data_IF_005514302823
#
_entry.id   IF_005514302823
#
_cell.length_a   1.000
_cell.length_b   1.000
_cell.length_c   1.000
_cell.angle_alpha   90.00
_cell.angle_beta   90.00
_cell.angle_gamma   90.00
#
_symmetry.space_group_name_H-M   'P 1'
#
loop_
_entity.id
_entity.type
_entity.pdbx_description
1 polymer ?
2 non-polymer ?
3 non-polymer ?
4 non-polymer ?
5 water ?
#
# COMPACT_ATOMS: atom_id res chain seq x y z
N UNK A 2 -19.58 14.97 -7.64
CA UNK A 2 -19.18 13.59 -7.93
C UNK A 2 -18.49 12.93 -6.72
N UNK A 3 -19.02 11.77 -6.31
CA UNK A 3 -18.52 11.07 -5.13
C UNK A 3 -18.20 9.58 -5.39
N UNK A 4 -17.92 9.25 -6.66
CA UNK A 4 -17.58 7.87 -7.04
C UNK A 4 -16.25 7.80 -7.81
N UNK A 5 -15.53 8.91 -7.83
CA UNK A 5 -14.19 8.90 -8.39
C UNK A 5 -13.26 8.11 -7.49
N UNK A 6 -12.20 7.57 -8.06
CA UNK A 6 -11.16 6.94 -7.27
C UNK A 6 -10.13 7.99 -6.91
N UNK A 7 -9.95 8.21 -5.61
CA UNK A 7 -9.05 9.24 -5.15
C UNK A 7 -7.92 8.61 -4.40
N UNK A 8 -6.73 8.64 -4.99
CA UNK A 8 -5.56 8.04 -4.35
C UNK A 8 -4.78 9.12 -3.62
N UNK A 9 -4.55 8.86 -2.33
CA UNK A 9 -3.75 9.72 -1.48
C UNK A 9 -2.35 9.10 -1.38
N UNK A 10 -1.35 9.80 -1.89
CA UNK A 10 -0.03 9.22 -2.08
C UNK A 10 1.06 10.29 -2.18
N UNK A 11 2.32 9.88 -2.35
CA UNK A 11 3.37 10.82 -2.78
C UNK A 11 4.34 10.14 -3.73
N UNK A 12 5.04 10.95 -4.53
CA UNK A 12 5.79 10.44 -5.67
C UNK A 12 6.86 9.42 -5.31
N UNK A 13 7.64 9.71 -4.27
CA UNK A 13 8.79 8.87 -3.95
C UNK A 13 8.45 7.61 -3.17
N UNK A 14 7.15 7.39 -2.90
CA UNK A 14 6.74 6.22 -2.10
C UNK A 14 6.62 4.94 -2.93
N UNK A 15 7.44 3.93 -2.61
CA UNK A 15 7.38 2.61 -3.26
C UNK A 15 5.98 2.01 -3.17
N UNK A 16 5.38 2.01 -1.98
CA UNK A 16 4.04 1.45 -1.85
C UNK A 16 3.02 2.20 -2.70
N UNK A 17 3.21 3.51 -2.84
CA UNK A 17 2.38 4.32 -3.74
C UNK A 17 2.60 3.92 -5.20
N UNK A 18 3.86 3.68 -5.57
CA UNK A 18 4.19 3.21 -6.92
C UNK A 18 3.47 1.91 -7.24
N UNK A 19 3.41 1.02 -6.26
CA UNK A 19 2.69 -0.23 -6.43
C UNK A 19 1.24 0.04 -6.86
N UNK A 20 0.54 0.89 -6.10
CA UNK A 20 -0.84 1.21 -6.42
C UNK A 20 -0.99 1.93 -7.77
N UNK A 21 -0.07 2.85 -8.06
CA UNK A 21 -0.16 3.61 -9.31
C UNK A 21 0.03 2.68 -10.51
N UNK A 22 0.92 1.70 -10.37
CA UNK A 22 1.19 0.78 -11.48
C UNK A 22 -0.01 -0.11 -11.69
N UNK A 23 -0.62 -0.57 -10.60
CA UNK A 23 -1.85 -1.36 -10.68
C UNK A 23 -2.96 -0.56 -11.37
N UNK A 24 -3.06 0.72 -11.03
CA UNK A 24 -4.01 1.59 -11.72
C UNK A 24 -3.74 1.61 -13.24
N UNK A 25 -2.47 1.59 -13.63
CA UNK A 25 -2.12 1.55 -15.05
C UNK A 25 -2.55 0.25 -15.69
N UNK A 26 -2.22 -0.86 -15.04
CA UNK A 26 -2.60 -2.19 -15.49
C UNK A 26 -4.12 -2.31 -15.67
N UNK A 27 -4.89 -1.75 -14.74
CA UNK A 27 -6.35 -1.79 -14.82
C UNK A 27 -6.90 -0.73 -15.78
N UNK A 28 -6.03 0.16 -16.28
CA UNK A 28 -6.45 1.30 -17.10
C UNK A 28 -7.58 2.06 -16.41
N UNK A 29 -7.35 2.39 -15.15
CA UNK A 29 -8.34 3.00 -14.28
C UNK A 29 -8.02 4.47 -14.02
N UNK A 30 -8.82 5.39 -14.57
CA UNK A 30 -8.58 6.81 -14.29
C UNK A 30 -8.78 7.14 -12.80
N UNK A 31 -8.01 8.10 -12.28
CA UNK A 31 -8.07 8.41 -10.85
C UNK A 31 -7.75 9.86 -10.55
N UNK A 32 -8.09 10.27 -9.34
CA UNK A 32 -7.74 11.61 -8.84
C UNK A 32 -6.52 11.52 -7.92
N UNK A 33 -5.59 12.45 -8.09
CA UNK A 33 -4.32 12.42 -7.38
C UNK A 33 -4.26 13.44 -6.23
N UNK A 34 -4.13 12.95 -5.01
CA UNK A 34 -3.99 13.81 -3.85
C UNK A 34 -2.68 13.53 -3.15
N UNK A 35 -1.79 14.51 -3.21
CA UNK A 35 -0.49 14.43 -2.56
C UNK A 35 -0.64 14.59 -1.06
N UNK A 36 -0.05 13.67 -0.30
CA UNK A 36 0.01 13.77 1.17
C UNK A 36 1.45 14.06 1.61
N UNK A 37 1.62 14.62 2.82
CA UNK A 37 2.98 14.83 3.33
C UNK A 37 3.74 13.50 3.53
N UNK A 38 5.06 13.55 3.34
CA UNK A 38 5.93 12.41 3.55
C UNK A 38 6.08 12.07 5.05
N UNK A 39 6.05 13.08 5.90
CA UNK A 39 6.22 12.88 7.34
C UNK A 39 5.10 13.53 8.14
N UNK A 40 5.01 13.17 9.43
CA UNK A 40 4.06 13.81 10.33
C UNK A 40 4.43 15.27 10.56
N UNK A 41 3.44 16.14 10.81
CA UNK A 41 2.02 15.82 10.95
C UNK A 41 1.27 15.88 9.63
N UNK A 42 0.10 15.26 9.57
CA UNK A 42 -0.71 15.22 8.37
C UNK A 42 -2.15 15.61 8.69
N UNK A 43 -2.39 16.89 9.02
CA UNK A 43 -3.74 17.31 9.43
C UNK A 43 -4.80 17.17 8.33
N UNK A 44 -4.42 17.12 7.05
CA UNK A 44 -5.43 16.91 6.02
C UNK A 44 -5.73 15.43 5.82
N UNK A 45 -4.92 14.56 6.43
CA UNK A 45 -5.10 13.12 6.30
C UNK A 45 -5.91 12.54 7.44
N UNK A 46 -5.56 12.90 8.66
CA UNK A 46 -6.21 12.36 9.86
C UNK A 46 -7.75 12.36 9.91
N UNK A 47 -8.41 13.43 9.39
CA UNK A 47 -9.88 13.34 9.46
C UNK A 47 -10.45 12.18 8.63
N UNK A 48 -9.70 11.75 7.61
CA UNK A 48 -10.12 10.62 6.78
C UNK A 48 -9.77 9.27 7.39
N UNK A 49 -8.54 9.11 7.86
CA UNK A 49 -8.04 7.80 8.26
C UNK A 49 -8.24 7.50 9.75
N UNK A 50 -8.52 8.55 10.52
CA UNK A 50 -8.69 8.40 11.96
C UNK A 50 -7.42 8.08 12.73
N UNK A 51 -6.26 8.36 12.14
CA UNK A 51 -5.01 8.06 12.82
C UNK A 51 -3.98 7.28 12.00
N UNK A 52 -4.44 6.47 11.05
CA UNK A 52 -3.54 5.73 10.17
C UNK A 52 -2.72 6.72 9.36
N UNK A 53 -1.39 6.65 9.46
CA UNK A 53 -0.56 7.66 8.80
C UNK A 53 0.31 7.12 7.67
N UNK A 54 0.05 5.87 7.28
CA UNK A 54 0.86 5.28 6.22
C UNK A 54 0.31 5.64 4.84
N UNK A 55 1.13 5.44 3.82
CA UNK A 55 0.81 5.87 2.48
C UNK A 55 1.03 4.67 1.55
N UNK A 56 0.12 4.44 0.58
CA UNK A 56 -1.05 5.24 0.22
C UNK A 56 -2.36 4.74 0.84
N UNK A 57 -3.43 5.51 0.62
CA UNK A 57 -4.78 5.02 0.83
C UNK A 57 -5.68 5.50 -0.29
N UNK A 58 -6.74 4.73 -0.52
CA UNK A 58 -7.70 5.01 -1.57
C UNK A 58 -8.99 5.54 -0.97
N UNK A 59 -9.45 6.68 -1.46
CA UNK A 59 -10.73 7.19 -1.02
C UNK A 59 -11.77 7.06 -2.13
N UNK A 60 -12.93 6.52 -1.80
CA UNK A 60 -14.08 6.59 -2.69
C UNK A 60 -15.25 7.16 -1.89
N UNK A 61 -15.58 8.42 -2.14
CA UNK A 61 -16.58 9.10 -1.37
C UNK A 61 -16.18 9.17 0.10
N UNK A 62 -16.94 8.46 0.95
CA UNK A 62 -16.67 8.47 2.38
C UNK A 62 -16.14 7.12 2.83
N UNK A 63 -15.73 6.29 1.88
CA UNK A 63 -15.06 5.05 2.21
C UNK A 63 -13.55 5.20 2.01
N UNK A 64 -12.79 4.88 3.05
CA UNK A 64 -11.36 5.07 3.05
C UNK A 64 -10.71 3.69 3.15
N UNK A 65 -9.99 3.31 2.11
CA UNK A 65 -9.36 1.99 2.05
C UNK A 65 -7.85 2.07 2.27
N UNK A 66 -7.40 1.59 3.42
CA UNK A 66 -5.99 1.63 3.78
C UNK A 66 -5.26 0.35 3.38
N UNK A 67 -3.96 0.47 3.10
CA UNK A 67 -3.07 -0.65 2.76
C UNK A 67 -3.21 -1.12 1.32
N UNK A 68 -2.09 -1.26 0.62
CA UNK A 68 -2.13 -1.65 -0.80
C UNK A 68 -2.70 -3.05 -1.04
N UNK A 69 -2.58 -3.95 -0.06
CA UNK A 69 -3.15 -5.28 -0.21
C UNK A 69 -4.66 -5.17 -0.39
N UNK A 70 -5.28 -4.23 0.32
CA UNK A 70 -6.74 -4.01 0.21
C UNK A 70 -7.11 -3.11 -0.98
N UNK A 71 -6.33 -2.06 -1.20
CA UNK A 71 -6.55 -1.20 -2.36
C UNK A 71 -6.57 -2.02 -3.66
N UNK A 72 -5.64 -2.97 -3.76
CA UNK A 72 -5.61 -3.83 -4.94
C UNK A 72 -6.91 -4.64 -5.09
N UNK A 73 -7.42 -5.17 -3.97
CA UNK A 73 -8.68 -5.92 -4.00
C UNK A 73 -9.85 -5.04 -4.41
N UNK A 74 -9.87 -3.79 -3.93
CA UNK A 74 -10.92 -2.86 -4.32
C UNK A 74 -10.88 -2.55 -5.82
N UNK A 75 -9.68 -2.24 -6.32
CA UNK A 75 -9.49 -2.00 -7.74
C UNK A 75 -9.90 -3.22 -8.58
N UNK A 76 -9.57 -4.42 -8.09
CA UNK A 76 -10.00 -5.65 -8.74
C UNK A 76 -11.53 -5.75 -8.78
N UNK A 77 -12.20 -5.35 -7.68
CA UNK A 77 -13.66 -5.39 -7.63
C UNK A 77 -14.30 -4.57 -8.73
N UNK A 78 -13.68 -3.43 -9.01
CA UNK A 78 -14.17 -2.45 -9.97
C UNK A 78 -13.87 -2.84 -11.43
N UNK A 79 -12.61 -3.17 -11.72
CA UNK A 79 -12.23 -3.72 -13.02
C UNK A 79 -11.59 -5.09 -12.83
N UNK A 80 -12.43 -6.14 -12.79
CA UNK A 80 -11.90 -7.49 -12.57
C UNK A 80 -11.04 -8.04 -13.71
N UNK A 81 -11.15 -7.42 -14.89
CA UNK A 81 -10.35 -7.85 -16.03
C UNK A 81 -9.56 -6.67 -16.56
N UNK A 82 -8.24 -6.83 -16.71
CA UNK A 82 -7.46 -8.06 -16.46
C UNK A 82 -7.24 -8.28 -14.96
N UNK A 83 -7.28 -9.55 -14.55
CA UNK A 83 -7.24 -9.86 -13.12
C UNK A 83 -5.84 -9.80 -12.52
N UNK A 84 -5.79 -9.49 -11.23
CA UNK A 84 -4.56 -9.54 -10.45
C UNK A 84 -4.47 -10.88 -9.74
N UNK A 85 -5.61 -11.58 -9.64
CA UNK A 85 -5.71 -12.76 -8.82
C UNK A 85 -6.23 -14.00 -9.56
N UNK A 86 -5.43 -14.54 -10.49
CA UNK A 86 -5.83 -15.77 -11.21
C UNK A 86 -6.17 -16.86 -10.20
N UNK A 87 -7.35 -17.44 -10.33
CA UNK A 87 -7.81 -18.42 -9.36
C UNK A 87 -6.83 -19.60 -9.26
N UNK A 88 -6.25 -19.99 -10.39
CA UNK A 88 -5.34 -21.14 -10.42
C UNK A 88 -3.97 -20.86 -9.81
N UNK A 89 -3.72 -19.61 -9.39
CA UNK A 89 -2.47 -19.27 -8.70
C UNK A 89 -2.75 -18.58 -7.37
N UNK A 90 -3.98 -18.70 -6.87
CA UNK A 90 -4.44 -17.93 -5.71
C UNK A 90 -3.53 -17.94 -4.46
N UNK A 91 -3.19 -19.13 -3.98
CA UNK A 91 -2.39 -19.24 -2.77
C UNK A 91 -0.94 -18.80 -2.99
N UNK A 92 -0.36 -19.20 -4.11
CA UNK A 92 1.03 -18.87 -4.44
C UNK A 92 1.21 -17.35 -4.60
N UNK A 93 0.30 -16.71 -5.31
CA UNK A 93 0.36 -15.27 -5.49
C UNK A 93 0.11 -14.53 -4.18
N UNK A 94 -0.86 -14.98 -3.40
CA UNK A 94 -1.11 -14.37 -2.10
C UNK A 94 0.13 -14.42 -1.20
N UNK A 95 0.70 -15.61 -1.06
CA UNK A 95 1.83 -15.80 -0.15
C UNK A 95 3.05 -15.04 -0.63
N UNK A 96 3.34 -15.13 -1.93
CA UNK A 96 4.50 -14.43 -2.48
C UNK A 96 4.36 -12.91 -2.33
N UNK A 97 3.15 -12.39 -2.55
CA UNK A 97 2.93 -10.96 -2.35
C UNK A 97 3.14 -10.52 -0.90
N UNK A 98 2.62 -11.31 0.04
CA UNK A 98 2.84 -11.06 1.47
C UNK A 98 4.34 -11.00 1.80
N UNK A 99 5.09 -11.98 1.31
CA UNK A 99 6.52 -12.03 1.59
C UNK A 99 7.22 -10.83 0.94
N UNK A 100 6.79 -10.47 -0.25
CA UNK A 100 7.42 -9.36 -0.97
C UNK A 100 7.15 -8.01 -0.28
N UNK A 101 5.92 -7.83 0.18
CA UNK A 101 5.51 -6.55 0.78
C UNK A 101 5.94 -6.42 2.24
N UNK A 102 6.49 -7.49 2.82
CA UNK A 102 7.02 -7.41 4.17
C UNK A 102 8.54 -7.68 4.18
N UNK A 103 8.92 -8.95 4.31
CA UNK A 103 10.33 -9.34 4.34
C UNK A 103 11.21 -8.73 3.23
N UNK A 104 10.77 -8.82 1.98
CA UNK A 104 11.59 -8.33 0.88
C UNK A 104 11.70 -6.81 0.94
N UNK A 105 10.56 -6.15 1.15
CA UNK A 105 10.57 -4.70 1.26
C UNK A 105 11.48 -4.22 2.40
N UNK A 106 11.48 -4.95 3.51
CA UNK A 106 12.30 -4.54 4.66
C UNK A 106 13.77 -4.68 4.34
N UNK A 107 14.13 -5.67 3.52
CA UNK A 107 15.53 -5.84 3.12
C UNK A 107 15.94 -4.72 2.17
N UNK A 108 15.04 -4.34 1.26
CA UNK A 108 15.29 -3.24 0.32
C UNK A 108 15.46 -1.91 1.06
N UNK A 109 14.60 -1.67 2.04
CA UNK A 109 14.69 -0.45 2.86
C UNK A 109 16.03 -0.36 3.60
N UNK A 110 16.42 -1.45 4.25
CA UNK A 110 17.70 -1.49 4.93
C UNK A 110 18.87 -1.28 3.95
N UNK A 111 18.82 -1.99 2.84
CA UNK A 111 19.89 -1.92 1.83
C UNK A 111 20.06 -0.49 1.30
N UNK A 112 18.95 0.18 1.09
CA UNK A 112 18.95 1.52 0.54
C UNK A 112 19.31 2.53 1.66
N UNK A 113 19.05 2.16 2.91
CA UNK A 113 19.36 3.03 4.03
C UNK A 113 20.84 3.17 4.37
N UNK A 114 21.69 2.35 3.76
CA UNK A 114 23.12 2.46 3.98
C UNK A 114 23.61 3.81 3.45
N UNK A 115 24.75 4.32 3.96
CA UNK A 115 25.18 5.70 3.69
C UNK A 115 25.12 6.16 2.22
N UNK A 116 25.72 5.41 1.30
CA UNK A 116 25.70 5.83 -0.11
C UNK A 116 24.29 5.78 -0.71
N UNK A 117 23.50 4.81 -0.29
CA UNK A 117 22.13 4.69 -0.78
C UNK A 117 21.29 5.85 -0.30
N UNK A 118 21.39 6.14 1.00
CA UNK A 118 20.64 7.21 1.63
C UNK A 118 21.00 8.58 1.05
N UNK A 119 22.28 8.79 0.80
CA UNK A 119 22.74 10.01 0.15
C UNK A 119 22.08 10.21 -1.22
N UNK A 120 22.01 9.13 -2.01
CA UNK A 120 21.32 9.15 -3.31
C UNK A 120 19.84 9.52 -3.23
N UNK A 121 19.16 9.01 -2.22
CA UNK A 121 17.73 9.25 -2.02
C UNK A 121 17.41 10.66 -1.60
N UNK A 122 18.27 11.22 -0.75
CA UNK A 122 18.03 12.54 -0.17
C UNK A 122 18.67 13.66 -0.99
N UNK A 123 19.26 13.30 -2.14
CA UNK A 123 20.06 14.22 -2.95
C UNK A 123 19.53 15.64 -3.14
N UNK A 124 18.30 15.78 -3.62
CA UNK A 124 17.83 17.12 -3.93
C UNK A 124 16.99 17.78 -2.86
N UNK A 125 17.20 17.39 -1.60
CA UNK A 125 16.31 17.80 -0.52
C UNK A 125 17.02 18.60 0.57
N UNK A 126 16.31 19.58 1.13
CA UNK A 126 16.87 20.41 2.21
C UNK A 126 17.23 19.57 3.45
N UNK A 127 18.36 19.90 4.07
CA UNK A 127 18.87 19.17 5.23
C UNK A 127 17.90 19.18 6.41
N UNK A 128 17.07 20.23 6.49
CA UNK A 128 15.98 20.30 7.47
C UNK A 128 15.10 19.07 7.33
N UNK A 129 14.62 18.84 6.11
CA UNK A 129 13.68 17.78 5.84
C UNK A 129 14.29 16.41 6.11
N UNK A 130 15.53 16.21 5.66
CA UNK A 130 16.24 14.96 5.86
C UNK A 130 16.33 14.55 7.33
N UNK A 131 16.73 15.48 8.18
CA UNK A 131 16.82 15.23 9.62
C UNK A 131 15.45 14.87 10.18
N UNK A 132 14.43 15.59 9.74
CA UNK A 132 13.08 15.35 10.22
C UNK A 132 12.57 14.00 9.75
N UNK A 133 12.94 13.63 8.52
CA UNK A 133 12.57 12.35 7.94
C UNK A 133 13.15 11.20 8.77
N UNK A 134 14.45 11.30 9.06
CA UNK A 134 15.14 10.30 9.85
C UNK A 134 14.46 10.13 11.22
N UNK A 135 14.15 11.25 11.88
CA UNK A 135 13.44 11.19 13.15
C UNK A 135 12.01 10.63 13.02
N UNK A 136 11.30 11.07 11.97
CA UNK A 136 9.94 10.60 11.74
C UNK A 136 9.89 9.08 11.60
N UNK A 137 10.83 8.53 10.83
CA UNK A 137 10.82 7.08 10.55
C UNK A 137 11.27 6.28 11.77
N UNK A 138 12.13 6.85 12.60
CA UNK A 138 12.49 6.22 13.86
C UNK A 138 11.29 6.12 14.80
N UNK A 139 10.55 7.22 14.94
CA UNK A 139 9.34 7.19 15.78
C UNK A 139 8.34 6.18 15.21
N UNK A 140 8.33 6.04 13.87
CA UNK A 140 7.42 5.09 13.22
C UNK A 140 7.68 3.63 13.63
N UNK A 141 8.94 3.30 13.91
CA UNK A 141 9.29 1.93 14.30
C UNK A 141 9.05 1.62 15.78
N UNK A 142 8.49 2.56 16.53
CA UNK A 142 8.34 2.41 17.97
C UNK A 142 7.63 1.12 18.40
N UNK A 143 6.47 0.84 17.80
CA UNK A 143 5.64 -0.23 18.33
C UNK A 143 5.74 -1.61 17.71
N UNK A 144 6.51 -1.75 16.64
CA UNK A 144 6.46 -2.98 15.88
C UNK A 144 7.75 -3.78 15.77
N UNK A 145 7.75 -4.69 14.82
CA UNK A 145 8.84 -5.63 14.61
C UNK A 145 9.42 -5.48 13.21
N UNK A 146 8.61 -5.02 12.27
CA UNK A 146 9.03 -4.94 10.89
C UNK A 146 9.93 -3.76 10.59
N UNK A 147 10.44 -3.71 9.36
CA UNK A 147 11.24 -2.58 8.90
C UNK A 147 12.46 -2.30 9.79
N UNK A 148 13.08 -3.35 10.32
CA UNK A 148 14.34 -3.17 11.02
C UNK A 148 15.33 -4.30 10.75
N UNK A 149 15.41 -4.72 9.50
CA UNK A 149 16.38 -5.73 9.09
C UNK A 149 17.79 -5.17 9.05
N UNK A 150 18.72 -5.76 9.80
CA UNK A 150 20.11 -5.23 9.73
C UNK A 150 20.74 -5.37 8.34
N UNK A 151 21.60 -4.43 7.98
CA UNK A 151 22.20 -4.38 6.64
C UNK A 151 22.75 -5.73 6.12
N UNK A 152 23.59 -6.43 6.92
CA UNK A 152 24.13 -7.71 6.40
C UNK A 152 23.06 -8.74 6.06
N UNK A 153 21.99 -8.83 6.86
CA UNK A 153 20.93 -9.77 6.54
C UNK A 153 20.11 -9.28 5.34
N UNK A 154 19.98 -7.96 5.23
CA UNK A 154 19.29 -7.35 4.09
C UNK A 154 19.99 -7.74 2.80
N UNK A 155 21.31 -7.61 2.80
CA UNK A 155 22.12 -7.92 1.62
C UNK A 155 21.96 -9.38 1.21
N UNK A 156 21.99 -10.29 2.17
CA UNK A 156 21.85 -11.71 1.85
C UNK A 156 20.45 -12.04 1.32
N UNK A 157 19.42 -11.45 1.92
CA UNK A 157 18.07 -11.72 1.45
C UNK A 157 17.92 -11.24 0.00
N UNK A 158 18.43 -10.06 -0.29
CA UNK A 158 18.41 -9.53 -1.65
C UNK A 158 19.20 -10.43 -2.64
N UNK A 159 20.43 -10.79 -2.29
CA UNK A 159 21.25 -11.60 -3.19
C UNK A 159 20.62 -12.96 -3.47
N UNK A 160 20.13 -13.60 -2.40
CA UNK A 160 19.51 -14.91 -2.53
C UNK A 160 18.24 -14.81 -3.38
N UNK A 161 17.39 -13.83 -3.10
CA UNK A 161 16.12 -13.74 -3.83
C UNK A 161 16.31 -13.34 -5.28
N UNK A 162 17.16 -12.35 -5.53
CA UNK A 162 17.42 -11.92 -6.90
C UNK A 162 17.93 -13.04 -7.80
N UNK A 163 18.76 -13.93 -7.25
CA UNK A 163 19.25 -15.07 -8.02
C UNK A 163 18.12 -16.04 -8.40
N UNK A 164 17.18 -16.23 -7.48
CA UNK A 164 16.04 -17.10 -7.76
C UNK A 164 15.11 -16.46 -8.79
N UNK A 165 14.97 -15.15 -8.71
CA UNK A 165 14.17 -14.39 -9.66
C UNK A 165 14.79 -14.47 -11.06
N UNK A 166 16.10 -14.26 -11.11
CA UNK A 166 16.87 -14.34 -12.36
C UNK A 166 16.76 -15.75 -12.98
N UNK A 167 16.96 -16.77 -12.16
CA UNK A 167 16.84 -18.16 -12.60
C UNK A 167 15.47 -18.44 -13.24
N UNK A 168 14.41 -17.94 -12.61
CA UNK A 168 13.06 -18.20 -13.07
C UNK A 168 12.83 -17.55 -14.44
N UNK A 169 13.22 -16.28 -14.56
CA UNK A 169 13.04 -15.56 -15.80
C UNK A 169 13.96 -16.08 -16.91
N UNK A 170 15.14 -16.55 -16.55
CA UNK A 170 16.10 -17.03 -17.56
C UNK A 170 15.59 -18.24 -18.35
N UNK A 171 14.67 -18.99 -17.75
CA UNK A 171 14.09 -20.14 -18.45
C UNK A 171 13.28 -19.68 -19.67
N UNK A 172 12.87 -18.41 -19.66
CA UNK A 172 12.10 -17.82 -20.74
C UNK A 172 10.68 -18.34 -20.86
N UNK A 173 10.19 -19.06 -19.85
CA UNK A 173 8.86 -19.66 -19.95
C UNK A 173 7.72 -18.65 -19.93
N UNK A 174 7.78 -17.68 -19.02
CA UNK A 174 6.74 -16.65 -18.92
C UNK A 174 7.33 -15.26 -18.75
N UNK A 175 6.63 -14.24 -19.24
CA UNK A 175 7.16 -12.87 -19.13
C UNK A 175 6.91 -12.24 -17.76
N UNK A 176 5.97 -12.79 -16.99
CA UNK A 176 5.76 -12.37 -15.60
C UNK A 176 5.88 -13.58 -14.69
N UNK A 177 5.70 -13.38 -13.39
CA UNK A 177 5.95 -14.43 -12.41
C UNK A 177 5.10 -15.70 -12.59
N UNK A 178 3.85 -15.55 -13.04
CA UNK A 178 2.96 -16.70 -13.16
C UNK A 178 2.36 -16.91 -14.55
N UNK A 179 2.77 -16.11 -15.51
CA UNK A 179 2.23 -16.23 -16.85
C UNK A 179 2.45 -15.01 -17.73
N UNK A 180 1.55 -14.79 -18.67
CA UNK A 180 1.69 -13.71 -19.65
C UNK A 180 1.01 -12.44 -19.15
N UNK A 181 0.44 -12.50 -17.96
CA UNK A 181 -0.14 -11.34 -17.28
C UNK A 181 0.46 -11.27 -15.89
N UNK A 182 0.72 -10.05 -15.40
CA UNK A 182 1.24 -9.91 -14.03
C UNK A 182 0.14 -10.26 -13.03
N UNK A 183 0.54 -10.69 -11.83
CA UNK A 183 -0.40 -10.89 -10.74
C UNK A 183 -0.05 -9.90 -9.65
N UNK A 184 -0.81 -9.93 -8.56
CA UNK A 184 -0.53 -9.09 -7.40
C UNK A 184 0.92 -9.26 -6.90
N UNK A 185 1.47 -10.46 -7.06
CA UNK A 185 2.82 -10.75 -6.58
C UNK A 185 3.88 -10.02 -7.41
N UNK A 186 3.61 -9.85 -8.69
CA UNK A 186 4.51 -9.10 -9.56
C UNK A 186 4.61 -7.66 -9.08
N UNK A 187 3.46 -7.08 -8.76
CA UNK A 187 3.42 -5.70 -8.33
C UNK A 187 4.10 -5.54 -6.97
N UNK A 188 3.89 -6.51 -6.08
CA UNK A 188 4.50 -6.44 -4.75
C UNK A 188 6.02 -6.53 -4.81
N UNK A 189 6.55 -7.44 -5.62
CA UNK A 189 7.99 -7.56 -5.82
C UNK A 189 8.53 -6.30 -6.51
N UNK A 190 7.79 -5.82 -7.50
CA UNK A 190 8.27 -4.71 -8.31
C UNK A 190 8.65 -3.46 -7.53
N UNK A 191 7.78 -3.01 -6.63
CA UNK A 191 8.02 -1.72 -5.98
C UNK A 191 9.21 -1.77 -5.01
N UNK A 192 9.47 -2.94 -4.41
CA UNK A 192 10.67 -3.11 -3.60
C UNK A 192 11.91 -2.88 -4.46
N UNK A 193 11.91 -3.42 -5.67
CA UNK A 193 13.07 -3.31 -6.54
C UNK A 193 13.18 -1.92 -7.16
N UNK A 194 12.03 -1.32 -7.45
CA UNK A 194 11.93 0.06 -7.94
C UNK A 194 12.57 1.02 -6.93
N UNK A 195 12.32 0.76 -5.65
CA UNK A 195 12.89 1.55 -4.57
C UNK A 195 14.43 1.47 -4.64
N UNK A 196 14.96 0.27 -4.82
CA UNK A 196 16.40 0.10 -4.95
C UNK A 196 16.94 0.82 -6.18
N UNK A 197 16.26 0.69 -7.31
CA UNK A 197 16.68 1.39 -8.53
C UNK A 197 16.79 2.89 -8.31
N UNK A 198 15.86 3.45 -7.54
CA UNK A 198 15.91 4.87 -7.20
C UNK A 198 17.14 5.25 -6.37
N UNK A 199 17.64 4.31 -5.57
CA UNK A 199 18.85 4.57 -4.78
C UNK A 199 20.07 4.38 -5.68
N UNK A 200 20.25 5.35 -6.57
CA UNK A 200 21.22 5.31 -7.67
C UNK A 200 22.57 4.71 -7.32
N UNK A 201 23.20 5.19 -6.25
CA UNK A 201 24.55 4.74 -5.90
C UNK A 201 24.65 3.25 -5.58
N UNK A 202 23.56 2.63 -5.13
CA UNK A 202 23.62 1.21 -4.83
C UNK A 202 22.77 0.32 -5.76
N UNK A 203 22.20 0.92 -6.81
CA UNK A 203 21.32 0.18 -7.73
C UNK A 203 22.02 -0.93 -8.53
N UNK A 204 23.35 -0.95 -8.52
CA UNK A 204 24.12 -1.90 -9.30
C UNK A 204 23.78 -3.35 -9.01
N UNK A 205 23.27 -3.61 -7.81
CA UNK A 205 22.84 -4.96 -7.46
C UNK A 205 21.76 -5.47 -8.45
N UNK A 206 20.91 -4.56 -8.92
CA UNK A 206 19.90 -4.95 -9.90
C UNK A 206 20.52 -5.33 -11.25
N UNK A 207 21.53 -4.56 -11.66
CA UNK A 207 22.13 -4.70 -12.99
C UNK A 207 22.89 -6.02 -13.17
N UNK A 208 23.27 -6.64 -12.07
CA UNK A 208 23.89 -7.96 -12.10
C UNK A 208 22.87 -9.04 -12.47
N UNK A 209 21.60 -8.65 -12.58
CA UNK A 209 20.52 -9.58 -12.89
C UNK A 209 19.72 -9.08 -14.09
N UNK A 210 20.25 -9.32 -15.30
CA UNK A 210 19.71 -8.75 -16.55
C UNK A 210 18.25 -9.12 -16.81
N UNK A 211 17.88 -10.36 -16.53
CA UNK A 211 16.50 -10.80 -16.71
C UNK A 211 15.55 -10.09 -15.74
N UNK A 212 16.02 -9.85 -14.53
CA UNK A 212 15.21 -9.11 -13.56
C UNK A 212 15.03 -7.69 -14.05
N UNK A 213 16.09 -7.10 -14.60
CA UNK A 213 15.99 -5.75 -15.15
C UNK A 213 14.99 -5.71 -16.32
N UNK A 214 15.05 -6.69 -17.22
CA UNK A 214 14.10 -6.74 -18.32
C UNK A 214 12.66 -6.86 -17.82
N UNK A 215 12.44 -7.68 -16.79
CA UNK A 215 11.10 -7.85 -16.22
C UNK A 215 10.59 -6.55 -15.62
N UNK A 216 11.47 -5.81 -14.94
CA UNK A 216 11.12 -4.50 -14.39
C UNK A 216 10.65 -3.57 -15.49
N UNK A 217 11.34 -3.60 -16.63
CA UNK A 217 10.98 -2.77 -17.78
C UNK A 217 9.59 -3.12 -18.31
N UNK A 218 9.29 -4.42 -18.38
CA UNK A 218 7.95 -4.85 -18.81
C UNK A 218 6.90 -4.36 -17.81
N UNK A 219 7.19 -4.47 -16.51
CA UNK A 219 6.25 -3.99 -15.50
C UNK A 219 6.03 -2.48 -15.63
N UNK A 220 7.12 -1.72 -15.79
CA UNK A 220 7.04 -0.25 -15.87
C UNK A 220 6.14 0.21 -17.02
N UNK A 221 6.05 -0.60 -18.07
CA UNK A 221 5.28 -0.26 -19.26
C UNK A 221 3.78 -0.10 -19.04
N UNK A 222 3.27 -0.63 -17.93
CA UNK A 222 1.84 -0.50 -17.67
C UNK A 222 1.42 0.95 -17.39
N UNK A 223 2.38 1.79 -17.01
CA UNK A 223 2.08 3.19 -16.77
C UNK A 223 1.18 3.37 -15.56
N UNK A 224 0.56 4.55 -15.48
CA UNK A 224 -0.26 4.90 -14.32
C UNK A 224 -1.65 5.40 -14.76
N UNK A 225 -2.08 4.98 -15.94
CA UNK A 225 -3.38 5.37 -16.49
C UNK A 225 -3.53 6.89 -16.54
N UNK A 226 -4.74 7.40 -16.37
CA UNK A 226 -4.98 8.84 -16.46
C UNK A 226 -5.34 9.42 -15.10
N UNK A 227 -4.59 10.44 -14.69
CA UNK A 227 -4.83 11.08 -13.40
C UNK A 227 -5.01 12.58 -13.54
N UNK A 228 -5.78 13.17 -12.62
CA UNK A 228 -5.85 14.62 -12.51
C UNK A 228 -5.61 14.94 -11.04
N UNK A 229 -4.93 16.05 -10.76
CA UNK A 229 -4.72 16.49 -9.37
C UNK A 229 -6.01 16.92 -8.69
N UNK A 230 -6.06 16.71 -7.38
CA UNK A 230 -7.14 17.21 -6.55
C UNK A 230 -6.47 17.68 -5.27
N UNK A 231 -6.94 18.79 -4.70
CA UNK A 231 -6.35 19.30 -3.48
C UNK A 231 -6.83 18.46 -2.30
N UNK A 232 -6.06 18.47 -1.20
CA UNK A 232 -6.51 17.78 0.02
C UNK A 232 -7.84 18.28 0.54
N UNK A 233 -8.11 19.58 0.37
CA UNK A 233 -9.35 20.18 0.86
C UNK A 233 -10.54 19.72 0.05
N UNK A 234 -10.36 19.61 -1.26
CA UNK A 234 -11.40 19.11 -2.16
C UNK A 234 -11.78 17.67 -1.77
N UNK A 235 -10.79 16.87 -1.39
CA UNK A 235 -11.01 15.48 -1.03
C UNK A 235 -11.80 15.39 0.27
N UNK A 236 -11.50 16.28 1.20
CA UNK A 236 -12.20 16.33 2.48
C UNK A 236 -13.66 16.72 2.28
N UNK A 237 -13.89 17.68 1.38
CA UNK A 237 -15.27 18.11 1.10
C UNK A 237 -16.07 16.96 0.51
N UNK A 238 -15.44 16.17 -0.35
CA UNK A 238 -16.09 15.03 -0.96
C UNK A 238 -16.48 13.96 0.06
N UNK A 239 -15.56 13.64 0.97
CA UNK A 239 -15.86 12.69 2.05
C UNK A 239 -17.02 13.22 2.91
N UNK A 240 -16.96 14.51 3.22
CA UNK A 240 -17.99 15.14 4.03
C UNK A 240 -19.37 15.02 3.41
N UNK A 241 -19.48 15.31 2.12
CA UNK A 241 -20.76 15.23 1.42
C UNK A 241 -21.27 13.80 1.22
N UNK A 242 -20.36 12.83 1.29
CA UNK A 242 -20.72 11.45 0.95
C UNK A 242 -21.18 10.63 2.14
N UNK A 243 -21.95 9.58 1.82
CA UNK A 243 -22.37 8.60 2.81
C UNK A 243 -21.61 7.28 2.53
N UNK A 244 -21.00 6.70 3.58
CA UNK A 244 -20.27 5.44 3.42
C UNK A 244 -21.22 4.35 2.93
N UNK A 245 -20.71 3.44 2.10
CA UNK A 245 -21.50 2.38 1.49
C UNK A 245 -22.31 1.57 2.51
N UNK A 246 -21.71 1.29 3.67
CA UNK A 246 -22.36 0.46 4.68
C UNK A 246 -23.56 1.17 5.30
N UNK A 247 -23.65 2.48 5.10
CA UNK A 247 -24.75 3.25 5.66
C UNK A 247 -25.83 3.56 4.61
N UNK A 248 -25.63 3.11 3.38
CA UNK A 248 -26.68 3.24 2.37
C UNK A 248 -27.64 2.07 2.47
N UNK A 249 -28.86 2.28 2.01
CA UNK A 249 -29.88 1.23 2.03
C UNK A 249 -29.45 -0.02 1.26
N UNK A 250 -28.71 0.18 0.18
CA UNK A 250 -28.24 -0.94 -0.62
C UNK A 250 -27.11 -1.71 0.05
N UNK A 251 -26.16 -0.98 0.64
CA UNK A 251 -25.00 -1.60 1.25
C UNK A 251 -25.21 -2.15 2.66
N UNK A 252 -26.28 -1.70 3.31
CA UNK A 252 -26.52 -2.09 4.69
C UNK A 252 -26.85 -3.58 4.87
N UNK A 253 -27.36 -4.21 3.82
CA UNK A 253 -27.71 -5.62 3.88
C UNK A 253 -26.55 -6.57 3.59
N UNK A 254 -25.37 -6.02 3.31
CA UNK A 254 -24.20 -6.84 3.00
C UNK A 254 -23.91 -7.85 4.11
N UNK A 255 -23.44 -9.03 3.73
CA UNK A 255 -23.08 -10.06 4.69
C UNK A 255 -22.01 -9.56 5.66
N UNK A 256 -22.20 -9.89 6.92
CA UNK A 256 -21.27 -9.53 7.98
C UNK A 256 -20.70 -10.81 8.58
N UNK A 257 -19.40 -11.01 8.43
CA UNK A 257 -18.72 -12.17 8.99
C UNK A 257 -18.53 -12.01 10.51
N UNK A 258 -19.37 -12.70 11.29
CA UNK A 258 -19.27 -12.64 12.75
C UNK A 258 -18.52 -13.83 13.36
N UNK A 259 -18.01 -14.72 12.51
CA UNK A 259 -17.24 -15.88 12.99
C UNK A 259 -16.01 -15.49 13.82
N UNK A 260 -15.47 -14.29 13.61
CA UNK A 260 -14.31 -13.84 14.37
C UNK A 260 -14.64 -13.42 15.80
N UNK A 261 -15.93 -13.41 16.14
CA UNK A 261 -16.32 -13.18 17.51
C UNK A 261 -16.59 -11.75 17.91
N UNK A 262 -16.67 -10.85 16.93
CA UNK A 262 -17.06 -9.46 17.21
C UNK A 262 -18.32 -9.11 16.43
N UNK A 263 -19.45 -8.97 17.13
CA UNK A 263 -20.69 -8.68 16.41
C UNK A 263 -20.68 -7.28 15.79
N UNK A 264 -21.55 -7.08 14.80
CA UNK A 264 -21.70 -5.80 14.13
C UNK A 264 -22.02 -4.71 15.14
N UNK A 265 -21.36 -3.57 15.00
CA UNK A 265 -21.56 -2.46 15.91
C UNK A 265 -20.56 -2.35 17.04
N UNK A 266 -19.80 -3.42 17.29
CA UNK A 266 -18.84 -3.42 18.39
C UNK A 266 -17.81 -2.30 18.23
N UNK A 267 -17.58 -1.52 19.29
CA UNK A 267 -16.53 -0.52 19.31
C UNK A 267 -15.16 -1.20 19.33
N UNK A 268 -14.35 -0.95 18.31
CA UNK A 268 -13.02 -1.56 18.23
C UNK A 268 -11.94 -0.56 17.83
N UNK A 269 -10.70 -1.02 17.92
CA UNK A 269 -9.58 -0.34 17.27
C UNK A 269 -8.95 -1.31 16.30
N UNK A 270 -8.38 -0.75 15.24
CA UNK A 270 -7.62 -1.51 14.25
C UNK A 270 -6.25 -0.86 14.17
N UNK A 271 -5.20 -1.66 14.20
CA UNK A 271 -3.84 -1.11 14.17
C UNK A 271 -2.89 -2.03 13.42
N UNK A 272 -1.95 -1.46 12.66
CA UNK A 272 -0.92 -2.26 11.99
C UNK A 272 -0.09 -2.98 13.05
N UNK A 273 0.50 -4.10 12.70
CA UNK A 273 1.27 -4.86 13.69
C UNK A 273 2.79 -4.82 13.44
N UNK A 274 3.20 -4.41 12.25
CA UNK A 274 4.62 -4.45 11.90
C UNK A 274 5.37 -3.14 12.18
N UNK A 275 4.71 -2.01 11.91
CA UNK A 275 5.22 -0.68 12.27
C UNK A 275 4.09 0.34 12.07
N UNK A 276 4.30 1.57 12.52
CA UNK A 276 3.26 2.60 12.48
C UNK A 276 1.99 2.08 13.12
N UNK A 277 2.09 1.66 14.38
CA UNK A 277 1.03 0.90 15.01
C UNK A 277 -0.09 1.78 15.56
N UNK A 278 -0.30 2.94 14.94
CA UNK A 278 -1.36 3.87 15.32
C UNK A 278 -2.76 3.24 15.26
N UNK A 279 -3.45 3.18 16.42
CA UNK A 279 -4.79 2.58 16.50
C UNK A 279 -5.83 3.50 15.90
N UNK A 280 -6.75 2.92 15.14
CA UNK A 280 -7.85 3.68 14.57
C UNK A 280 -9.12 3.14 15.21
N UNK A 281 -9.89 4.02 15.84
CA UNK A 281 -11.07 3.60 16.59
C UNK A 281 -12.39 3.83 15.85
N UNK A 282 -13.31 2.89 15.98
CA UNK A 282 -14.67 3.09 15.49
C UNK A 282 -15.57 1.89 15.73
N UNK A 283 -16.77 1.95 15.17
CA UNK A 283 -17.70 0.83 15.26
C UNK A 283 -17.49 -0.14 14.10
N UNK A 284 -17.45 -1.44 14.42
CA UNK A 284 -17.21 -2.43 13.40
C UNK A 284 -18.48 -2.68 12.60
N UNK A 285 -18.57 -2.11 11.40
CA UNK A 285 -19.80 -2.22 10.61
C UNK A 285 -19.58 -3.03 9.33
N UNK A 286 -18.31 -3.22 8.96
CA UNK A 286 -17.98 -4.01 7.80
C UNK A 286 -17.04 -5.13 8.22
N UNK A 287 -17.42 -6.36 7.89
CA UNK A 287 -16.60 -7.51 8.26
C UNK A 287 -16.72 -8.60 7.20
N UNK A 288 -15.64 -8.86 6.50
CA UNK A 288 -15.58 -9.99 5.58
C UNK A 288 -14.49 -10.94 6.03
N UNK A 289 -14.25 -11.97 5.25
CA UNK A 289 -13.25 -12.96 5.60
C UNK A 289 -11.86 -12.32 5.62
N UNK A 290 -11.60 -11.45 4.65
CA UNK A 290 -10.27 -10.88 4.40
C UNK A 290 -10.08 -9.44 4.90
N UNK A 291 -11.18 -8.76 5.25
CA UNK A 291 -11.09 -7.33 5.57
C UNK A 291 -12.11 -6.86 6.60
N UNK A 292 -11.87 -5.68 7.17
CA UNK A 292 -12.78 -5.06 8.12
C UNK A 292 -12.97 -3.59 7.77
N UNK A 293 -14.03 -3.00 8.30
CA UNK A 293 -14.30 -1.58 8.14
C UNK A 293 -14.92 -1.01 9.39
N UNK A 294 -14.41 0.15 9.84
CA UNK A 294 -14.93 0.76 11.06
C UNK A 294 -15.51 2.13 10.79
N UNK A 295 -16.69 2.36 11.37
CA UNK A 295 -17.42 3.59 11.18
C UNK A 295 -16.94 4.60 12.22
N UNK A 296 -16.49 5.76 11.77
CA UNK A 296 -16.14 6.79 12.71
C UNK A 296 -16.65 8.13 12.27
N UNK A 297 -16.63 9.07 13.20
CA UNK A 297 -17.22 10.35 12.97
C UNK A 297 -16.19 11.40 13.25
N UNK A 298 -15.90 12.20 12.24
CA UNK A 298 -14.97 13.30 12.39
C UNK A 298 -15.73 14.60 12.18
N UNK A 299 -15.48 15.58 13.07
CA UNK A 299 -16.14 16.89 13.02
C UNK A 299 -16.03 17.55 11.65
N UNK A 300 -15.03 17.20 10.88
CA UNK A 300 -14.79 17.86 9.60
C UNK A 300 -15.22 17.05 8.37
N UNK A 301 -15.43 15.74 8.51
CA UNK A 301 -15.90 14.98 7.36
C UNK A 301 -17.18 14.23 7.66
N UNK A 302 -17.69 14.39 8.87
CA UNK A 302 -18.83 13.63 9.32
C UNK A 302 -18.46 12.15 9.36
N UNK A 303 -19.40 11.30 8.95
CA UNK A 303 -19.17 9.85 9.03
C UNK A 303 -18.39 9.30 7.85
N UNK A 304 -17.34 8.55 8.15
CA UNK A 304 -16.61 7.78 7.16
C UNK A 304 -16.42 6.37 7.69
N UNK A 305 -16.18 5.42 6.77
CA UNK A 305 -15.80 4.08 7.18
C UNK A 305 -14.38 3.82 6.71
N UNK A 306 -13.51 3.39 7.62
CA UNK A 306 -12.12 3.16 7.27
C UNK A 306 -11.87 1.66 7.22
N UNK A 307 -11.34 1.21 6.08
CA UNK A 307 -11.19 -0.21 5.81
C UNK A 307 -9.73 -0.63 5.89
N UNK A 308 -9.51 -1.84 6.40
CA UNK A 308 -8.18 -2.42 6.50
C UNK A 308 -8.29 -3.88 6.14
N UNK A 309 -7.21 -4.46 5.58
CA UNK A 309 -7.16 -5.92 5.45
C UNK A 309 -6.95 -6.54 6.83
N UNK A 310 -7.27 -7.80 7.01
CA UNK A 310 -7.02 -8.45 8.30
C UNK A 310 -5.53 -8.76 8.49
N UNK A 311 -4.91 -9.37 7.48
CA UNK A 311 -3.52 -9.77 7.59
C UNK A 311 -2.60 -8.55 7.63
N UNK A 312 -1.85 -8.42 8.71
CA UNK A 312 -0.96 -7.28 8.94
C UNK A 312 -1.55 -6.28 9.94
N UNK A 313 -2.73 -6.59 10.46
CA UNK A 313 -3.45 -5.67 11.33
C UNK A 313 -3.99 -6.45 12.53
N UNK A 314 -4.34 -5.72 13.58
CA UNK A 314 -4.91 -6.34 14.78
C UNK A 314 -6.18 -5.58 15.14
N UNK A 315 -7.27 -6.32 15.29
CA UNK A 315 -8.54 -5.72 15.69
C UNK A 315 -8.79 -6.10 17.14
N UNK A 316 -9.10 -5.12 17.97
CA UNK A 316 -9.34 -5.35 19.39
C UNK A 316 -10.57 -4.59 19.84
N UNK A 317 -11.36 -5.23 20.68
CA UNK A 317 -12.49 -4.59 21.34
C UNK A 317 -12.02 -3.45 22.23
N UNK A 318 -12.72 -2.32 22.16
CA UNK A 318 -12.46 -1.22 23.08
C UNK A 318 -13.18 -1.48 24.40
N UNK A 319 -12.46 -1.35 25.52
CA UNK A 319 -13.08 -1.33 26.84
C UNK A 319 -12.10 -0.82 27.91
X LIG B 1 5.51 5.77 -11.17
X LIG C 1 8.44 4.77 1.96
X LIG D 1 -14.26 1.74 -14.85
X LIG E 1 -9.49 21.96 -8.16
X LIG F 1 1.42 -2.52 4.26
X LIG F 1 1.30 -1.16 3.85
X LIG F 1 0.72 -1.11 2.46
X LIG F 1 0.04 -0.11 2.07
X LIG F 1 0.89 -2.10 1.68
X LIG F 1 2.65 -0.49 3.88
X LIG F 1 2.53 1.02 3.55
X LIG F 1 3.83 1.78 3.85
X LIG F 1 4.70 1.37 4.61
X LIG F 1 4.05 3.08 3.21
X LIG F 1 5.22 3.86 3.48
X LIG F 1 4.80 4.71 4.66
X LIG F 1 3.63 4.60 5.06
X LIG F 1 5.42 4.80 2.34
X LIG F 1 6.41 4.02 1.11
X LIG F 1 5.69 5.64 5.30
X LIG F 1 5.20 6.46 6.40
X LIG F 1 4.36 7.57 5.83
X LIG F 1 4.02 8.56 6.54
X LIG F 1 3.97 7.52 4.63
X LIG G 1 8.78 4.21 4.70
X LIG G 1 9.32 4.49 5.79
X LIG G 1 8.47 5.19 3.99
X LIG G 1 8.54 2.79 4.29
X LIG H 1 5.32 8.10 -10.19
X LIG H 1 4.57 7.16 -10.48
X LIG H 1 6.52 7.90 -10.39
X LIG H 1 4.81 9.38 -9.62
X LIG I 1 9.90 7.19 1.08
X LIG I 1 8.86 6.71 1.59
X LIG I 1 10.10 8.41 1.27
X LIG I 1 10.88 6.37 0.31
#
# INVERSE_FOLDING_TARGET
MVMTELILHHYATSPFSEKARLILGYKDQPWKSVTVPVILPKPDVMPLTGGYRRTPFLQIGADIYCDTALIAQVLESIHPVPTLYPADRAAAAFAMAQWADTTLFWAAASFVGQPEGFKSLMAGLPEDFVKAFVEDRKAMRAGGTGLRTPLPEAVATLQVFLAQLERQFATGEHIFLFGEQPTIADFSVYHALWFIRRATAVAGILDAHPEVVAWMHRMAGFGHAQAQPMTPAEALAIARAATPRALTDAGAGADFDARYGLPKGTRVTVAATDYAVDPVEGDLVVSTRDAVGVLREDPRVGQVVVHFPRVGYAVRKVEPAGAENLYFQ
ZN ZN
ZN ZN
ZN ZN
ZN ZN
GSH N1 CA1 C1 O11 O12 CB1 CG1 CD1 OE1 N2 CA2 C2 O2 CB2 SG2 N3 CA3 C3 O31 O32
ACT C O OXT CH3
ACT C O OXT CH3
ACT C O OXT CH3
#
